data_IF_041213049450
#
_entry.id   IF_041213049450
#
_cell.length_a   1.000
_cell.length_b   1.000
_cell.length_c   1.000
_cell.angle_alpha   90.00
_cell.angle_beta   90.00
_cell.angle_gamma   90.00
#
_symmetry.space_group_name_H-M   'P 1'
#
loop_
_entity.id
_entity.type
_entity.pdbx_description
1 polymer ?
#
# COMPACT_ATOMS: atom_id res chain seq x y z
N UNK A 1 47.42 10.82 30.97
CA UNK A 1 46.49 10.41 30.61
C UNK A 1 45.91 10.73 29.29
N UNK A 2 46.04 9.82 28.32
CA UNK A 2 45.94 9.92 27.21
C UNK A 2 44.31 10.12 26.85
N UNK A 3 43.84 11.38 26.43
CA UNK A 3 42.30 11.37 25.82
C UNK A 3 42.17 10.67 24.95
N UNK A 4 41.03 9.55 25.62
CA UNK A 4 40.58 9.05 24.25
C UNK A 4 39.39 9.26 23.92
N UNK A 5 39.42 9.63 22.76
CA UNK A 5 38.48 10.45 21.89
C UNK A 5 37.21 9.88 22.44
N UNK A 6 36.47 10.91 22.36
CA UNK A 6 34.94 10.27 22.90
C UNK A 6 34.37 9.63 22.06
N UNK A 7 34.18 7.94 22.29
CA UNK A 7 33.35 7.07 21.82
C UNK A 7 31.41 7.80 21.34
N UNK A 8 31.39 7.79 20.46
CA UNK A 8 29.94 8.41 20.06
C UNK A 8 28.88 7.65 20.83
N UNK A 9 28.31 7.95 21.17
CA UNK A 9 26.66 7.42 21.85
C UNK A 9 26.07 6.03 20.98
N UNK A 10 26.26 5.10 21.56
CA UNK A 10 26.04 3.84 20.46
C UNK A 10 24.47 2.86 21.33
N UNK A 11 23.67 2.54 20.52
CA UNK A 11 22.71 2.08 19.93
C UNK A 11 22.55 0.28 19.72
N UNK A 12 22.92 -0.71 20.58
CA UNK A 12 23.13 -1.87 19.97
C UNK A 12 21.38 -2.29 20.29
N UNK A 13 20.54 -2.81 18.81
CA UNK A 13 19.70 -3.31 18.32
C UNK A 13 19.98 -4.65 18.33
N UNK A 14 19.12 -5.03 19.05
CA UNK A 14 18.92 -6.50 18.84
C UNK A 14 17.38 -7.43 18.54
N UNK A 15 16.98 -8.17 17.54
CA UNK A 15 15.98 -8.92 17.77
C UNK A 15 15.84 -9.89 18.14
N UNK A 16 14.43 -9.73 18.78
CA UNK A 16 14.02 -11.06 19.89
C UNK A 16 13.44 -12.70 19.11
N UNK A 17 13.29 -12.35 17.69
CA UNK A 17 12.52 -13.82 17.15
C UNK A 17 11.18 -13.35 16.83
N UNK A 18 10.72 -14.16 16.41
CA UNK A 18 9.40 -13.58 16.03
C UNK A 18 7.78 -14.43 16.97
N UNK A 19 8.80 -15.46 17.52
CA UNK A 19 7.63 -15.94 18.78
C UNK A 19 8.23 -15.78 20.14
N UNK A 20 8.80 -17.37 20.70
CA UNK A 20 9.37 -18.02 21.60
C UNK A 20 10.86 -17.84 21.85
N UNK A 21 11.64 -18.45 22.81
CA UNK A 21 13.17 -18.29 23.25
C UNK A 21 14.24 -19.27 22.40
N UNK A 22 12.95 -20.58 22.00
CA UNK A 22 13.47 -21.50 20.84
C UNK A 22 14.12 -20.34 19.30
N UNK A 23 13.69 -19.29 18.89
CA UNK A 23 13.40 -18.45 17.85
C UNK A 23 14.92 -17.57 17.86
N UNK A 24 15.78 -17.27 19.47
CA UNK A 24 16.63 -16.38 19.66
C UNK A 24 17.30 -17.28 19.27
N UNK A 25 18.50 -16.08 18.29
CA UNK A 25 19.80 -16.33 17.52
C UNK A 25 20.71 -16.83 18.64
N UNK A 26 21.38 -17.48 18.30
CA UNK A 26 22.60 -17.26 19.41
C UNK A 26 23.87 -16.09 19.32
N UNK A 27 23.44 -15.25 18.47
CA UNK A 27 24.18 -13.74 18.49
C UNK A 27 23.65 -12.69 19.30
N UNK A 28 22.07 -13.30 19.56
CA UNK A 28 21.24 -12.31 19.81
C UNK A 28 21.20 -12.57 21.75
N UNK A 29 21.37 -13.75 22.07
CA UNK A 29 21.95 -14.45 23.47
C UNK A 29 23.05 -13.49 23.87
N UNK A 30 24.27 -13.60 22.79
CA UNK A 30 25.50 -13.04 23.54
C UNK A 30 25.31 -11.87 23.08
N UNK A 31 24.60 -11.17 23.10
CA UNK A 31 24.34 -9.64 23.36
C UNK A 31 23.24 -8.90 24.09
N UNK A 32 22.51 -10.21 24.86
CA UNK A 32 21.58 -9.93 25.76
C UNK A 32 22.41 -9.72 27.03
N UNK A 33 23.91 -10.40 26.97
CA UNK A 33 24.59 -11.29 28.46
C UNK A 33 24.93 -10.32 29.02
N UNK A 34 24.35 -9.41 29.90
CA UNK A 34 24.99 -8.60 31.34
C UNK A 34 25.05 -7.22 30.67
N UNK A 35 24.23 -6.78 29.76
CA UNK A 35 24.48 -5.36 29.06
C UNK A 35 23.24 -4.86 30.15
N UNK A 36 23.29 -3.69 30.69
CA UNK A 36 22.76 -2.48 31.02
C UNK A 36 23.17 -1.12 30.48
N UNK A 37 22.38 0.19 30.06
CA UNK A 37 21.39 -0.14 30.60
C UNK A 37 20.54 -0.84 29.11
N UNK A 38 19.48 -1.17 29.39
CA UNK A 38 18.91 -2.04 28.65
C UNK A 38 17.24 -1.91 28.25
N UNK A 39 16.46 -1.55 27.42
CA UNK A 39 15.21 -1.42 26.60
C UNK A 39 14.56 -2.36 25.75
N UNK A 40 13.27 -2.63 25.97
CA UNK A 40 12.42 -3.70 25.24
C UNK A 40 11.07 -2.19 24.64
N UNK A 41 11.12 -2.86 23.41
CA UNK A 41 10.04 -2.15 22.44
C UNK A 41 8.94 -2.02 23.25
N UNK A 42 8.39 -3.84 23.80
CA UNK A 42 7.75 -3.75 23.90
C UNK A 42 7.51 -5.20 25.13
N UNK A 43 6.72 -4.83 26.34
CA UNK A 43 7.10 -6.73 27.36
C UNK A 43 6.03 -7.60 27.13
N UNK A 44 5.25 -7.06 26.53
CA UNK A 44 4.77 -8.35 25.49
C UNK A 44 5.07 -9.22 24.88
N UNK A 45 6.22 -9.07 24.46
CA UNK A 45 6.91 -10.35 23.58
C UNK A 45 7.10 -11.61 24.29
N UNK A 46 6.64 -12.80 23.63
CA UNK A 46 6.79 -13.98 24.46
C UNK A 46 8.75 -14.18 25.37
N UNK A 47 9.57 -13.96 24.47
CA UNK A 47 11.10 -13.44 24.70
C UNK A 47 11.33 -12.13 25.59
N UNK A 48 10.58 -11.62 26.20
CA UNK A 48 11.08 -10.44 26.74
C UNK A 48 11.70 -10.77 28.07
N UNK A 49 11.44 -11.80 28.79
CA UNK A 49 12.06 -12.51 29.48
C UNK A 49 13.46 -12.70 29.50
N UNK A 50 13.74 -13.01 28.67
CA UNK A 50 15.27 -13.40 27.83
C UNK A 50 16.14 -11.78 27.72
N UNK A 51 15.31 -10.18 28.18
CA UNK A 51 16.47 -9.20 29.02
C UNK A 51 15.86 -8.81 29.95
N UNK A 52 16.66 -9.40 31.28
CA UNK A 52 15.97 -9.12 32.69
C UNK A 52 16.61 -7.76 32.66
N UNK A 53 15.78 -6.72 33.81
CA UNK A 53 15.56 -5.37 34.13
C UNK A 53 15.83 -4.74 32.74
N UNK A 54 14.73 -5.05 31.90
CA UNK A 54 14.70 -3.50 30.69
C UNK A 54 13.47 -3.53 31.08
N UNK A 55 13.74 -1.59 30.65
CA UNK A 55 12.99 -0.76 30.68
C UNK A 55 11.97 -1.49 29.34
N UNK A 56 10.53 -0.72 29.82
CA UNK A 56 9.67 -1.30 28.32
C UNK A 56 9.57 -0.18 28.17
N UNK A 57 8.97 -0.36 27.04
CA UNK A 57 8.82 1.66 26.34
C UNK A 57 7.14 1.26 25.99
N UNK A 58 6.52 0.34 26.63
CA UNK A 58 5.15 0.30 26.80
C UNK A 58 3.99 1.38 27.03
N UNK A 59 4.55 2.09 28.31
CA UNK A 59 3.69 3.44 29.02
C UNK A 59 3.72 4.55 27.47
N UNK A 60 4.40 4.50 26.79
CA UNK A 60 4.61 5.58 25.42
C UNK A 60 3.40 4.72 24.72
N UNK A 61 3.13 3.76 24.58
CA UNK A 61 1.59 3.68 23.88
C UNK A 61 0.33 4.02 24.56
N UNK A 62 0.62 3.91 25.70
CA UNK A 62 -0.47 4.54 26.58
C UNK A 62 -0.83 5.91 26.64
N UNK A 63 0.68 6.49 26.68
CA UNK A 63 0.11 7.87 27.05
C UNK A 63 -0.31 8.83 25.78
N UNK A 64 0.29 8.17 24.39
CA UNK A 64 0.81 9.32 23.20
C UNK A 64 -0.52 8.63 22.01
N UNK A 65 -0.93 9.82 21.17
CA UNK A 65 -2.34 9.44 20.63
C UNK A 65 -1.78 8.82 19.28
N UNK A 66 -0.91 9.05 18.69
CA UNK A 66 -0.20 8.37 17.24
C UNK A 66 0.91 7.65 17.67
N UNK A 67 0.76 6.91 16.52
CA UNK A 67 2.20 5.80 16.42
C UNK A 67 3.92 6.83 16.42
N UNK A 68 3.51 7.92 15.08
CA UNK A 68 4.28 8.35 15.36
C UNK A 68 5.20 9.26 16.65
N UNK A 69 4.19 9.89 16.98
CA UNK A 69 4.83 10.39 18.51
C UNK A 69 5.32 9.43 19.18
N UNK A 70 4.54 8.43 19.14
CA UNK A 70 5.45 6.78 20.08
C UNK A 70 6.74 6.48 19.66
N UNK A 71 7.11 6.91 18.11
CA UNK A 71 8.41 6.39 17.55
C UNK A 71 8.92 7.79 18.03
N UNK A 72 8.67 8.51 17.64
CA UNK A 72 10.29 9.91 18.00
C UNK A 72 10.15 10.06 19.37
N UNK A 73 9.41 9.83 20.48
CA UNK A 73 9.70 9.67 21.93
C UNK A 73 10.97 8.44 22.56
N UNK A 74 10.53 7.24 21.89
CA UNK A 74 11.10 6.01 21.98
C UNK A 74 12.73 6.59 21.26
N UNK A 75 12.97 6.80 20.30
CA UNK A 75 14.10 7.64 19.68
C UNK A 75 14.89 8.39 20.89
N UNK A 76 14.12 9.55 21.19
CA UNK A 76 14.72 10.39 22.10
C UNK A 76 15.22 10.01 23.43
N UNK A 77 14.12 8.69 24.63
CA UNK A 77 14.98 8.31 25.36
C UNK A 77 16.02 7.36 25.02
N UNK A 78 16.05 6.32 23.73
CA UNK A 78 17.54 5.86 23.26
C UNK A 78 18.60 6.69 23.53
N UNK A 79 18.31 7.95 22.75
CA UNK A 79 19.10 8.71 22.46
C UNK A 79 20.01 9.40 23.36
N UNK A 80 19.27 9.37 24.42
CA UNK A 80 19.54 10.23 25.85
C UNK A 80 20.12 9.37 26.97
N UNK A 81 19.87 7.83 27.15
CA UNK A 81 20.34 6.96 28.00
C UNK A 81 21.45 6.90 27.28
N UNK A 82 21.56 6.34 25.69
CA UNK A 82 23.67 5.97 25.11
C UNK A 82 24.04 7.33 25.43
N UNK A 83 23.29 8.33 25.41
CA UNK A 83 24.17 9.89 25.86
C UNK A 83 25.13 9.66 27.29
N UNK A 84 24.34 9.52 27.94
CA UNK A 84 24.09 9.07 29.25
C UNK A 84 25.51 8.14 29.66
N UNK A 85 24.89 7.00 29.18
CA UNK A 85 25.77 5.59 29.25
C UNK A 85 27.03 5.15 28.47
N UNK A 86 26.97 5.64 27.23
CA UNK A 86 27.83 5.61 26.05
C UNK A 86 27.05 4.26 25.36
N UNK A 87 26.69 3.34 25.67
CA UNK A 87 25.91 2.22 24.94
C UNK A 87 24.86 2.14 25.57
N UNK A 88 23.75 1.60 25.05
CA UNK A 88 23.01 0.74 25.40
C UNK A 88 22.27 -0.21 24.46
N UNK A 89 21.31 -1.21 25.25
CA UNK A 89 20.74 -2.32 24.48
C UNK A 89 19.13 -2.17 24.02
N UNK A 90 18.75 -1.78 22.91
CA UNK A 90 17.22 -2.10 22.31
C UNK A 90 16.77 -3.14 21.93
N UNK A 91 15.95 -4.02 23.17
CA UNK A 91 15.41 -5.53 22.08
C UNK A 91 14.28 -5.02 21.56
N UNK A 92 13.92 -5.55 19.97
CA UNK A 92 12.66 -5.65 19.36
C UNK A 92 12.31 -6.49 19.10
N UNK A 93 10.88 -6.58 18.78
CA UNK A 93 10.03 -8.02 18.11
C UNK A 93 10.88 -8.25 16.88
N UNK A 94 10.97 -9.97 16.32
CA UNK A 94 11.21 -9.86 15.18
C UNK A 94 13.00 -9.86 15.05
N UNK A 95 12.50 -9.46 13.83
CA UNK A 95 14.51 -8.79 12.81
C UNK A 95 14.39 -7.18 13.05
N UNK A 96 14.81 -6.52 13.15
CA UNK A 96 15.32 -4.74 13.44
C UNK A 96 15.07 -4.57 12.11
N UNK A 97 15.18 -5.09 11.35
CA UNK A 97 14.65 -4.17 9.60
C UNK A 97 13.24 -4.40 9.17
N UNK A 98 13.07 -5.70 9.76
CA UNK A 98 11.53 -6.45 9.43
C UNK A 98 10.13 -5.29 9.90
N UNK A 99 9.70 -4.49 9.28
CA UNK A 99 8.65 -3.44 10.51
C UNK A 99 8.48 -2.47 11.35
N UNK A 100 9.96 -2.24 11.33
CA UNK A 100 10.06 -1.95 12.73
C UNK A 100 11.34 -0.11 12.75
N UNK A 101 10.01 0.69 12.65
CA UNK A 101 9.94 1.90 12.16
C UNK A 101 11.06 2.85 13.16
N UNK A 102 11.18 2.52 14.50
CA UNK A 102 12.03 3.01 15.10
C UNK A 102 13.47 2.83 14.74
N UNK A 103 13.52 1.98 14.59
CA UNK A 103 15.44 1.23 14.02
C UNK A 103 15.21 2.16 12.68
N UNK A 104 14.62 1.92 11.80
CA UNK A 104 14.79 3.49 10.69
C UNK A 104 15.37 4.71 11.01
N UNK A 105 14.64 5.06 12.12
CA UNK A 105 15.02 6.66 12.46
C UNK A 105 16.09 6.39 13.50
N UNK A 106 16.43 5.54 13.96
CA UNK A 106 17.72 5.61 14.66
C UNK A 106 18.79 5.69 13.32
N UNK A 107 18.55 4.63 12.69
CA UNK A 107 19.72 4.54 11.64
C UNK A 107 20.24 5.88 10.72
N UNK A 108 18.90 7.00 10.88
CA UNK A 108 18.96 8.00 10.61
C UNK A 108 19.27 9.36 11.17
N UNK A 109 19.59 9.12 12.28
CA UNK A 109 19.94 10.07 13.80
C UNK A 109 21.54 9.95 13.83
N UNK A 110 22.06 11.54 13.14
CA UNK A 110 23.20 11.30 13.52
C UNK A 110 23.84 11.78 15.12
N UNK A 111 22.97 11.46 16.28
CA UNK A 111 23.70 11.76 17.52
C UNK A 111 24.14 10.58 17.90
N UNK A 112 23.76 9.07 17.43
CA UNK A 112 24.20 7.73 17.40
C UNK A 112 24.43 7.17 16.83
N UNK A 113 25.32 6.20 17.17
CA UNK A 113 26.20 5.02 16.33
C UNK A 113 25.43 3.96 16.52
N UNK A 114 24.78 3.25 15.47
CA UNK A 114 23.71 2.16 15.90
C UNK A 114 24.69 0.66 15.05
N UNK A 115 24.21 -0.11 15.75
CA UNK A 115 24.84 -1.30 15.73
C UNK A 115 23.76 -2.37 15.65
N UNK A 116 23.15 -3.22 14.58
CA UNK A 116 22.14 -3.77 14.33
C UNK A 116 22.70 -5.64 14.80
N UNK A 117 22.26 -6.36 15.14
CA UNK A 117 22.14 -8.13 15.22
C UNK A 117 21.22 -8.47 14.28
N UNK A 118 21.56 -9.35 13.53
CA UNK A 118 20.51 -10.24 13.07
C UNK A 118 19.61 -11.12 13.60
N UNK A 119 18.25 -10.60 13.65
CA UNK A 119 17.82 -11.86 13.95
C UNK A 119 16.31 -12.29 13.29
N UNK A 120 15.51 -13.74 13.70
CA UNK A 120 14.90 -14.53 12.56
C UNK A 120 13.56 -13.09 12.90
N UNK A 121 12.80 -13.07 11.85
CA UNK A 121 11.61 -12.41 11.42
C UNK A 121 10.00 -13.49 11.59
N UNK A 122 9.37 -12.50 11.18
CA UNK A 122 7.67 -13.54 11.07
C UNK A 122 7.86 -13.84 9.58
N UNK A 123 8.64 -13.38 8.82
CA UNK A 123 8.85 -14.03 7.26
C UNK A 123 9.69 -15.17 7.20
N UNK A 124 10.45 -15.53 7.97
CA UNK A 124 11.19 -16.80 7.59
C UNK A 124 10.06 -17.96 8.33
N UNK A 125 9.06 -17.78 8.98
CA UNK A 125 8.44 -18.77 9.66
C UNK A 125 7.09 -18.97 8.58
N UNK A 126 7.01 -17.62 8.01
CA UNK A 126 5.60 -17.75 7.05
C UNK A 126 6.58 -18.38 6.00
N UNK A 127 7.33 -18.87 5.42
CA UNK A 127 7.89 -19.48 4.42
C UNK A 127 7.90 -21.09 4.63
N UNK A 128 8.38 -21.33 6.12
CA UNK A 128 8.04 -22.78 6.66
C UNK A 128 6.76 -23.22 6.54
N UNK A 129 6.14 -22.09 6.88
CA UNK A 129 4.45 -22.93 7.07
C UNK A 129 3.40 -22.93 5.64
N UNK A 130 4.29 -21.91 4.40
CA UNK A 130 3.68 -22.09 3.24
C UNK A 130 4.33 -23.34 2.73
N UNK A 131 5.22 -23.44 2.99
CA UNK A 131 6.08 -24.97 2.52
C UNK A 131 6.47 -23.99 1.23
N UNK A 132 7.18 -22.69 1.01
CA UNK A 132 7.53 -22.52 -0.36
C UNK A 132 8.74 -21.38 -0.24
N UNK A 133 9.62 -21.39 -1.28
CA UNK A 133 10.90 -20.75 -1.78
C UNK A 133 10.35 -19.01 -1.73
N UNK A 134 10.37 -18.17 -1.26
CA UNK A 134 9.72 -16.55 -1.84
C UNK A 134 10.52 -16.08 -2.98
N UNK A 135 11.59 -16.53 -3.21
CA UNK A 135 12.64 -16.25 -4.35
C UNK A 135 11.94 -16.77 -5.58
N UNK A 136 12.02 -18.26 -5.72
CA UNK A 136 11.92 -19.05 -6.52
C UNK A 136 10.19 -18.94 -7.42
N UNK A 137 9.25 -18.60 -6.53
CA UNK A 137 7.81 -18.42 -6.26
C UNK A 137 7.63 -16.83 -6.57
N UNK A 138 8.82 -16.00 -6.39
CA UNK A 138 8.15 -14.42 -6.92
C UNK A 138 7.53 -13.75 -6.04
N UNK A 139 7.61 -13.93 -4.65
CA UNK A 139 6.81 -13.62 -3.71
C UNK A 139 6.86 -12.00 -3.47
N UNK A 140 6.12 -11.21 -3.89
CA UNK A 140 5.80 -10.17 -3.50
C UNK A 140 5.45 -9.47 -1.70
N UNK A 141 6.21 -8.92 -0.96
CA UNK A 141 5.74 -8.27 0.09
C UNK A 141 5.29 -7.09 0.23
N UNK A 142 3.76 -6.79 0.72
CA UNK A 142 3.42 -5.57 0.83
C UNK A 142 2.93 -5.90 1.79
N UNK A 143 2.42 -4.34 2.57
CA UNK A 143 1.41 -3.68 3.55
C UNK A 143 0.14 -3.61 3.43
N UNK A 144 -0.55 -4.50 4.16
CA UNK A 144 -2.11 -4.22 4.12
C UNK A 144 -2.20 -2.88 4.21
N UNK A 145 -2.46 -2.05 4.37
CA UNK A 145 -2.58 -0.46 4.62
C UNK A 145 -2.17 -0.29 2.85
N UNK A 146 -1.55 -0.36 2.52
CA UNK A 146 -1.25 0.18 1.06
C UNK A 146 -1.45 -0.79 -0.31
N UNK A 147 -2.10 -2.11 0.44
CA UNK A 147 -2.55 -3.38 -0.68
C UNK A 147 -3.24 -3.29 -1.94
N UNK A 148 -4.16 -2.26 -1.85
CA UNK A 148 -4.67 -2.05 -3.30
C UNK A 148 -3.48 -1.05 -4.59
N UNK A 149 -2.55 -0.36 -3.87
CA UNK A 149 -1.82 0.70 -5.05
C UNK A 149 -0.53 -0.67 -4.63
N UNK A 150 -0.15 -1.25 -3.88
CA UNK A 150 1.51 -1.98 -4.29
C UNK A 150 0.98 -3.11 -5.23
N UNK A 151 0.09 -3.90 -5.13
CA UNK A 151 -0.69 -4.87 -5.68
C UNK A 151 -1.00 -4.29 -7.32
N UNK A 152 -1.09 -3.31 -7.14
CA UNK A 152 -1.11 -2.74 -8.77
C UNK A 152 -0.59 -3.22 -9.70
N UNK A 153 -1.29 -3.94 -10.72
CA UNK A 153 -0.50 -4.38 -11.60
C UNK A 153 0.47 -5.87 -12.02
N UNK A 154 0.04 -6.08 -10.41
CA UNK A 154 0.66 -8.01 -10.57
C UNK A 154 -0.11 -8.72 -9.66
N UNK A 155 0.10 -10.16 -10.52
CA UNK A 155 -0.91 -11.46 -10.00
C UNK A 155 -0.49 -11.72 -8.86
N UNK A 156 0.75 -11.54 -7.75
CA UNK A 156 0.93 -12.02 -6.91
C UNK A 156 2.28 -13.48 -7.30
N UNK A 157 2.49 -14.20 -6.47
CA UNK A 157 1.42 -14.32 -4.89
C UNK A 157 2.21 -12.98 -4.28
N UNK A 158 1.21 -13.10 -2.86
CA UNK A 158 1.58 -11.62 -2.52
C UNK A 158 1.73 -12.48 -0.90
N UNK A 159 3.03 -11.58 0.19
CA UNK A 159 2.46 -12.03 1.35
C UNK A 159 2.50 -10.42 1.88
N UNK A 160 0.78 -10.27 2.72
CA UNK A 160 0.32 -9.31 3.35
C UNK A 160 0.60 -8.76 4.79
N UNK A 161 1.57 -7.99 4.80
CA UNK A 161 2.31 -7.80 6.22
C UNK A 161 1.21 -6.45 6.83
N UNK A 162 1.35 -6.33 8.48
CA UNK A 162 0.37 -5.51 9.10
C UNK A 162 -0.81 -5.50 9.20
N UNK A 163 -1.57 -6.73 8.81
CA UNK A 163 -2.73 -6.71 8.83
C UNK A 163 -3.03 -6.94 10.29
N UNK A 164 -3.17 -5.66 11.36
CA UNK A 164 -3.62 -5.51 12.52
C UNK A 164 -4.96 -5.93 13.12
N UNK A 165 -5.55 -5.70 12.28
CA UNK A 165 -7.20 -5.31 12.42
C UNK A 165 -7.96 -5.98 11.62
N UNK A 166 -9.42 -6.24 11.80
CA UNK A 166 -10.21 -6.79 11.04
C UNK A 166 -10.48 -5.57 10.09
N UNK A 167 -10.39 -4.08 10.14
CA UNK A 167 -10.86 -3.07 9.44
C UNK A 167 -9.77 -3.70 8.25
N UNK A 168 -8.46 -3.46 8.25
CA UNK A 168 -7.11 -4.10 7.71
C UNK A 168 -7.41 -5.20 6.52
N UNK A 169 -8.29 -6.29 6.97
CA UNK A 169 -8.63 -6.80 6.42
C UNK A 169 -9.61 -6.97 5.49
N UNK A 170 -10.64 -5.73 6.47
CA UNK A 170 -11.67 -5.38 5.16
C UNK A 170 -11.49 -4.83 4.01
N UNK A 171 -10.33 -3.79 4.28
CA UNK A 171 -9.67 -3.01 3.32
C UNK A 171 -8.99 -3.91 2.24
N UNK A 172 -8.09 -4.73 2.44
CA UNK A 172 -7.56 -5.55 1.74
C UNK A 172 -8.51 -5.97 0.88
N UNK A 173 -9.88 -6.85 1.51
CA UNK A 173 -10.73 -7.68 0.79
C UNK A 173 -11.45 -6.25 -0.34
N UNK A 174 -11.93 -5.34 0.20
CA UNK A 174 -12.35 -4.09 -0.99
C UNK A 174 -11.49 -3.01 -1.73
N UNK A 175 -10.26 -3.28 -1.49
CA UNK A 175 -9.22 -2.89 -2.41
C UNK A 175 -9.64 -3.20 -3.86
N UNK A 176 -10.23 -4.54 -4.29
CA UNK A 176 -9.74 -4.99 -5.56
C UNK A 176 -11.51 -5.68 -5.26
N UNK A 177 -12.09 -5.07 -6.26
CA UNK A 177 -13.92 -5.45 -6.70
C UNK A 177 -13.39 -6.77 -7.52
N UNK A 178 -13.28 -7.96 -7.26
CA UNK A 178 -13.16 -9.07 -7.99
C UNK A 178 -14.17 -9.75 -8.18
N UNK A 179 -14.54 -10.26 -9.47
CA UNK A 179 -15.64 -11.28 -10.19
C UNK A 179 -15.42 -12.36 -9.43
N UNK A 180 -17.07 -13.15 -8.69
CA UNK A 180 -16.88 -14.36 -7.80
C UNK A 180 -16.33 -15.73 -8.20
N UNK A 181 -16.14 -15.80 -9.55
CA UNK A 181 -14.96 -16.15 -9.95
C UNK A 181 -13.72 -16.07 -9.90
N UNK A 182 -13.21 -15.35 -9.99
CA UNK A 182 -11.75 -14.29 -10.10
C UNK A 182 -11.59 -14.62 -8.38
N UNK A 183 -12.28 -14.85 -7.45
CA UNK A 183 -11.94 -14.48 -5.78
C UNK A 183 -11.01 -15.57 -5.76
N UNK A 184 -9.64 -15.09 -5.15
CA UNK A 184 -9.07 -16.39 -4.76
C UNK A 184 -9.01 -16.50 -3.52
N UNK A 185 -8.84 -18.11 -3.21
CA UNK A 185 -8.43 -18.54 -1.85
C UNK A 185 -7.26 -18.16 -1.10
N UNK A 186 -7.29 -17.30 0.19
CA UNK A 186 -6.38 -16.91 1.09
C UNK A 186 -5.55 -17.61 2.06
N UNK A 187 -4.68 -17.33 2.10
CA UNK A 187 -3.85 -18.22 3.52
C UNK A 187 -3.64 -17.08 4.40
N UNK A 188 -4.65 -17.76 5.82
CA UNK A 188 -4.20 -16.47 7.02
C UNK A 188 -3.22 -17.52 7.73
N UNK A 189 -2.49 -16.38 8.35
CA UNK A 189 -1.15 -16.60 8.97
C UNK A 189 -1.27 -15.92 10.71
N UNK A 190 -1.44 -16.29 11.87
CA UNK A 190 -1.71 -15.87 12.79
C UNK A 190 -1.06 -16.20 13.40
N UNK A 191 -0.45 -15.28 14.65
CA UNK A 191 0.35 -15.98 15.56
C UNK A 191 1.20 -17.30 15.32
N UNK A 192 2.03 -16.64 14.50
CA UNK A 192 3.31 -17.87 13.79
C UNK A 192 4.11 -18.09 14.91
N UNK A 193 4.40 -19.54 15.00
CA UNK A 193 5.77 -19.84 16.07
C UNK A 193 5.11 -19.96 17.88
N UNK A 194 3.93 -19.66 17.86
CA UNK A 194 3.11 -19.48 19.00
C UNK A 194 2.12 -20.58 19.19
N UNK A 195 1.74 -20.69 20.29
CA UNK A 195 0.74 -22.50 20.57
C UNK A 195 -0.71 -21.99 19.99
N UNK A 196 -0.91 -21.28 20.33
CA UNK A 196 -1.97 -20.49 19.39
C UNK A 196 -1.98 -20.61 17.97
N UNK A 197 -0.63 -20.45 17.51
CA UNK A 197 -0.71 -20.05 15.52
C UNK A 197 -1.88 -21.07 15.10
N UNK A 198 -2.54 -20.37 13.45
CA UNK A 198 -3.54 -20.52 12.74
C UNK A 198 -2.58 -20.16 11.60
N UNK A 199 -2.73 -21.25 10.92
CA UNK A 199 -2.49 -21.69 9.56
C UNK A 199 -3.66 -22.09 8.67
N UNK A 200 -4.36 -20.97 7.75
CA UNK A 200 -5.37 -21.67 7.52
C UNK A 200 -5.99 -21.37 5.89
N UNK A 201 -6.28 -21.95 5.39
CA UNK A 201 -6.59 -21.23 3.64
C UNK A 201 -8.48 -20.73 3.95
N UNK A 202 -8.73 -19.61 3.11
CA UNK A 202 -10.18 -19.40 3.78
C UNK A 202 -10.53 -18.54 2.35
N UNK A 203 -12.24 -18.53 2.06
CA UNK A 203 -12.13 -17.99 0.82
C UNK A 203 -12.49 -16.21 0.92
N UNK A 204 -12.23 -15.90 -0.45
CA UNK A 204 -11.62 -13.90 -0.21
C UNK A 204 -13.24 -13.19 0.56
N UNK A 205 -14.22 -13.91 0.01
CA UNK A 205 -15.38 -13.37 1.33
C UNK A 205 -15.45 -13.33 2.50
N UNK A 206 -14.62 -14.42 3.03
CA UNK A 206 -14.47 -14.49 4.48
C UNK A 206 -13.36 -14.19 5.40
N UNK A 207 -12.45 -13.42 4.25
CA UNK A 207 -11.52 -12.82 5.42
C UNK A 207 -11.67 -11.94 6.46
N UNK A 208 -12.26 -11.09 5.98
CA UNK A 208 -12.91 -10.30 7.44
C UNK A 208 -13.41 -10.71 8.77
N UNK A 209 -13.16 -12.13 8.32
CA UNK A 209 -14.41 -12.79 9.33
C UNK A 209 -14.03 -13.87 9.79
N UNK A 210 -12.85 -14.38 9.31
CA UNK A 210 -12.56 -15.14 9.44
C UNK A 210 -11.36 -15.83 10.83
N UNK A 211 -10.95 -15.02 11.26
CA UNK A 211 -10.03 -14.61 12.39
C UNK A 211 -10.19 -13.31 12.76
N UNK A 212 -9.95 -12.94 14.40
CA UNK A 212 -9.42 -11.59 15.28
C UNK A 212 -8.77 -11.11 14.70
N UNK A 213 -8.12 -10.37 14.01
CA UNK A 213 -6.76 -10.14 13.89
C UNK A 213 -5.94 -9.09 14.72
N UNK A 214 -4.96 -9.13 15.18
CA UNK A 214 -4.29 -8.63 15.80
C UNK A 214 -2.83 -8.34 14.95
N UNK A 215 -1.48 -7.76 15.47
CA UNK A 215 -0.65 -7.13 15.33
C UNK A 215 0.40 -8.21 14.74
N UNK A 216 -0.30 -9.92 14.94
CA UNK A 216 0.95 -10.98 14.60
C UNK A 216 -0.35 -11.63 13.41
N UNK A 217 -0.79 -10.94 12.67
CA UNK A 217 -1.44 -11.63 11.48
C UNK A 217 -0.94 -10.72 10.49
N UNK A 218 -0.65 -11.90 9.27
CA UNK A 218 -0.73 -11.82 7.45
C UNK A 218 -1.63 -12.80 7.22
N UNK A 219 -1.06 -12.36 6.02
CA UNK A 219 -2.00 -13.05 4.87
C UNK A 219 -0.94 -13.53 3.58
N UNK A 220 -1.12 -14.47 2.93
CA UNK A 220 -0.62 -14.93 2.02
C UNK A 220 -1.82 -15.18 0.96
N UNK A 221 -1.71 -14.52 -0.32
CA UNK A 221 -2.67 -14.54 -1.47
C UNK A 221 -2.24 -14.97 -2.73
N UNK A 222 -1.77 -16.73 -3.05
CA UNK A 222 -1.15 -16.81 -4.16
C UNK A 222 -1.59 -16.48 -5.44
N UNK A 223 -2.29 -15.98 -6.07
CA UNK A 223 -2.50 -15.46 -7.15
C UNK A 223 -4.19 -14.98 -6.61
N UNK A 224 -3.73 -13.43 -7.35
CA UNK A 224 -5.30 -12.42 -7.57
C UNK A 224 -5.56 -12.88 -9.43
N UNK A 225 -6.73 -12.66 -9.55
CA UNK A 225 -6.85 -13.04 -11.02
C UNK A 225 -6.79 -11.31 -11.48
N UNK A 226 -6.44 -10.97 -12.75
CA UNK A 226 -5.95 -10.45 -13.65
C UNK A 226 -6.26 -9.07 -13.13
N UNK A 227 -5.41 -7.87 -12.63
CA UNK A 227 -5.66 -7.02 -11.78
C UNK A 227 -5.65 -5.90 -13.98
N UNK A 228 -7.10 -4.74 -13.02
CA UNK A 228 -7.58 -3.91 -13.93
C UNK A 228 -6.07 -3.35 -14.62
N UNK A 229 -4.88 -3.05 -13.96
CA UNK A 229 -3.22 -2.83 -14.78
C UNK A 229 -3.33 -3.43 -16.14
N UNK A 230 -3.56 -5.43 -15.56
CA UNK A 230 -3.30 -6.04 -16.38
C UNK A 230 -4.18 -6.16 -17.92
N UNK A 231 -5.12 -5.69 -17.76
CA UNK A 231 -5.45 -5.59 -18.86
C UNK A 231 -5.73 -4.32 -19.22
N UNK A 232 -5.51 -2.81 -19.08
CA UNK A 232 -4.54 -1.98 -19.18
C UNK A 232 -3.92 -2.16 -20.34
N UNK A 233 -2.57 -2.95 -19.61
CA UNK A 233 -1.81 -3.14 -20.57
C UNK A 233 -1.87 -4.10 -22.01
N UNK A 234 -2.66 -5.20 -21.80
CA UNK A 234 -3.01 -5.86 -22.96
C UNK A 234 -4.15 -4.85 -24.11
N UNK A 235 -4.84 -4.12 -23.40
CA UNK A 235 -5.25 -3.62 -24.45
C UNK A 235 -4.45 -2.42 -25.22
N UNK A 236 -3.38 -1.61 -24.55
CA UNK A 236 -2.24 -1.02 -25.03
C UNK A 236 -1.78 -2.20 -26.06
N UNK A 237 -1.29 -3.16 -25.66
CA UNK A 237 -0.59 -4.06 -26.81
C UNK A 237 -1.24 -4.60 -27.65
N UNK A 238 -2.91 -4.88 -27.49
CA UNK A 238 -3.42 -5.24 -28.47
C UNK A 238 -3.46 -4.04 -29.53
N UNK A 239 -4.03 -3.17 -29.00
CA UNK A 239 -3.93 -1.79 -30.27
C UNK A 239 -2.64 -1.44 -30.72
N UNK A 240 -1.52 -1.02 -30.11
CA UNK A 240 0.19 -1.31 -30.52
C UNK A 240 0.30 -2.32 -31.94
N UNK A 241 -0.46 -3.98 -31.78
CA UNK A 241 -0.27 -4.97 -32.62
C UNK A 241 -1.39 -4.63 -34.05
N UNK A 242 -2.78 -3.96 -33.58
CA UNK A 242 -3.49 -3.66 -34.63
C UNK A 242 -3.24 -2.59 -35.62
N UNK A 243 -2.26 -1.62 -34.94
CA UNK A 243 -1.54 -0.39 -35.43
C UNK A 243 -0.60 -0.97 -36.79
N UNK A 244 -0.11 -2.30 -36.42
CA UNK A 244 0.95 -2.58 -36.87
C UNK A 244 0.63 -3.92 -38.18
N UNK A 245 -0.14 -4.65 -37.91
CA UNK A 245 -1.10 -6.03 -38.66
C UNK A 245 -2.05 -5.09 -39.14
N UNK A 246 -3.16 -4.62 -38.90
CA UNK A 246 -4.35 -4.10 -39.41
C UNK A 246 -4.12 -3.34 -40.42
N UNK A 247 -4.40 -3.10 -41.98
CA UNK A 247 -4.79 -2.34 -42.99
C UNK A 247 -5.17 -0.70 -42.04
N UNK A 248 -6.74 -1.21 -42.03
CA UNK A 248 -7.49 -0.15 -41.10
C UNK A 248 -6.91 0.56 -39.97
N UNK A 249 -6.52 0.07 -39.40
CA UNK A 249 -5.76 0.78 -38.09
C UNK A 249 -4.95 1.01 -38.97
N UNK A 250 -4.06 0.74 -39.11
CA UNK A 250 -2.68 1.52 -39.70
C UNK A 250 -2.81 2.67 -40.72
N UNK A 251 -3.92 2.86 -41.07
CA UNK A 251 -4.35 4.30 -41.81
C UNK A 251 -4.61 5.52 -41.02
N UNK A 252 -5.60 4.57 -39.99
CA UNK A 252 -6.19 5.82 -39.01
C UNK A 252 -4.72 7.11 -38.46
N UNK A 253 -5.93 7.92 -38.69
CA UNK A 253 -5.31 9.13 -37.82
C UNK A 253 -6.16 10.52 -37.13
N UNK A 254 -5.49 11.12 -35.99
CA UNK A 254 -6.55 11.79 -35.02
C UNK A 254 -7.70 11.76 -35.58
N UNK A 255 -7.86 12.97 -36.90
CA UNK A 255 -8.85 13.21 -37.65
C UNK A 255 -9.98 12.54 -38.30
N UNK A 256 -9.07 11.38 -38.89
CA UNK A 256 -9.85 9.70 -39.47
C UNK A 256 -11.23 9.65 -38.36
N UNK A 257 -10.53 9.85 -37.21
CA UNK A 257 -11.18 9.09 -36.09
C UNK A 257 -12.03 10.12 -35.33
N UNK A 258 -11.83 11.00 -35.76
CA UNK A 258 -12.51 12.09 -34.71
C UNK A 258 -14.53 12.00 -34.32
N UNK A 259 -14.77 11.44 -36.03
CA UNK A 259 -16.20 10.87 -36.19
C UNK A 259 -16.72 9.86 -35.36
N UNK A 260 -15.61 9.09 -35.32
CA UNK A 260 -15.91 7.55 -34.17
C UNK A 260 -16.00 8.02 -32.81
N UNK A 261 -15.44 9.36 -32.59
CA UNK A 261 -15.77 9.77 -30.77
C UNK A 261 -17.11 9.91 -30.48
N UNK A 262 -17.37 11.01 -31.74
CA UNK A 262 -18.62 11.46 -31.69
C UNK A 262 -19.77 10.54 -31.50
N UNK A 263 -19.77 9.35 -32.34
CA UNK A 263 -20.58 8.43 -32.56
C UNK A 263 -20.52 7.33 -31.82
N UNK A 264 -19.55 7.27 -30.74
CA UNK A 264 -19.39 6.07 -29.77
C UNK A 264 -20.12 6.85 -28.63
N UNK A 265 -19.54 8.66 -28.25
CA UNK A 265 -20.36 8.87 -27.30
C UNK A 265 -21.67 9.39 -27.44
N UNK A 266 -22.40 9.46 -28.30
CA UNK A 266 -23.77 9.13 -28.41
C UNK A 266 -24.38 7.97 -28.49
N UNK A 267 -24.18 6.71 -28.86
CA UNK A 267 -23.83 5.47 -28.48
C UNK A 267 -24.05 5.44 -27.10
N UNK A 268 -23.16 5.66 -26.13
CA UNK A 268 -23.13 5.63 -24.87
C UNK A 268 -24.31 6.06 -23.82
N UNK A 269 -24.61 7.46 -24.61
CA UNK A 269 -25.50 8.43 -24.18
C UNK A 269 -26.90 7.56 -24.29
N UNK A 270 -26.90 7.08 -25.43
CA UNK A 270 -28.21 5.69 -25.78
C UNK A 270 -28.60 4.96 -24.49
N UNK A 271 -27.30 4.18 -24.45
CA UNK A 271 -27.09 3.29 -23.05
C UNK A 271 -27.24 3.44 -22.11
N UNK A 272 -27.40 4.67 -21.46
CA UNK A 272 -27.47 5.45 -20.29
C UNK A 272 -28.78 5.52 -19.81
N UNK A 273 -29.04 6.08 -21.28
CA UNK A 273 -30.80 6.56 -21.02
C UNK A 273 -31.80 5.27 -20.58
N UNK A 274 -31.25 4.33 -21.81
CA UNK A 274 -32.03 2.78 -21.57
C UNK A 274 -31.56 2.29 -20.27
N UNK A 275 -30.54 2.09 -19.51
CA UNK A 275 -30.57 1.93 -18.20
C UNK A 275 -31.55 2.61 -16.72
N UNK A 276 -31.95 4.04 -17.22
CA UNK A 276 -33.08 4.89 -16.90
C UNK A 276 -34.31 3.97 -16.88
N UNK A 277 -34.58 3.67 -18.33
CA UNK A 277 -36.08 3.32 -18.78
C UNK A 277 -36.01 2.17 -19.74
N UNK A 278 -35.37 0.63 -18.61
CA UNK A 278 -35.34 -0.50 -19.65
C UNK A 278 -36.10 -0.65 -20.60
N UNK A 279 -35.88 -1.01 -22.04
CA UNK A 279 -36.55 -1.41 -22.68
C UNK A 279 -37.59 -2.90 -22.31
N UNK A 280 -38.23 -3.32 -23.33
CA UNK A 280 -39.89 -4.93 -22.60
C UNK A 280 -38.26 -5.88 -22.54
N UNK A 281 -39.13 -6.87 -21.60
CA UNK A 281 -38.40 -7.92 -21.20
C UNK A 281 -38.04 -8.88 -21.72
N UNK A 282 -38.25 -8.69 -23.24
CA UNK A 282 -37.15 -9.19 -24.27
C UNK A 282 -36.25 -9.30 -24.96
N UNK A 283 -35.75 -7.52 -24.52
CA UNK A 283 -34.91 -6.99 -25.47
C UNK A 283 -33.38 -7.60 -24.58
N UNK A 284 -32.28 -7.08 -25.22
CA UNK A 284 -30.87 -7.31 -24.40
C UNK A 284 -30.88 -6.68 -23.27
N UNK A 285 -29.86 -6.97 -22.29
CA UNK A 285 -29.70 -6.52 -20.64
C UNK A 285 -29.00 -4.95 -21.12
N UNK A 286 -29.96 -4.06 -20.84
CA UNK A 286 -29.33 -2.64 -21.06
C UNK A 286 -28.09 -2.42 -20.16
N UNK A 287 -27.67 -3.42 -18.91
CA UNK A 287 -26.73 -3.53 -18.34
C UNK A 287 -25.20 -3.52 -19.25
N UNK A 288 -25.26 -4.82 -20.21
CA UNK A 288 -24.63 -5.36 -20.75
C UNK A 288 -24.15 -4.64 -22.12
N UNK A 289 -24.99 -3.63 -22.35
CA UNK A 289 -24.91 -2.94 -23.86
C UNK A 289 -24.53 -1.79 -23.18
N UNK A 290 -24.31 -1.32 -22.13
CA UNK A 290 -24.32 0.35 -21.64
C UNK A 290 -22.57 -0.29 -21.32
N UNK A 291 -22.08 -1.60 -20.80
CA UNK A 291 -20.86 -2.07 -20.70
C UNK A 291 -19.78 -2.03 -21.75
N UNK A 292 -20.55 -2.60 -22.88
CA UNK A 292 -19.95 -2.54 -24.09
C UNK A 292 -19.60 -0.88 -24.98
N UNK A 293 -20.81 0.14 -24.84
CA UNK A 293 -20.54 1.44 -25.10
C UNK A 293 -19.46 2.16 -24.42
N UNK A 294 -19.26 1.49 -22.77
CA UNK A 294 -18.41 1.79 -22.24
C UNK A 294 -16.26 2.05 -22.90
N UNK A 295 -17.33 0.33 -23.15
CA UNK A 295 -15.49 -0.11 -24.05
C UNK A 295 -15.31 0.25 -25.16
N UNK A 296 -16.37 0.87 -26.22
CA UNK A 296 -15.84 1.53 -27.42
C UNK A 296 -15.82 2.63 -26.91
N UNK A 297 -16.13 3.44 -25.93
CA UNK A 297 -15.74 5.24 -25.75
C UNK A 297 -14.16 4.67 -25.48
N UNK A 298 -14.01 3.49 -24.29
CA UNK A 298 -12.65 3.58 -24.23
C UNK A 298 -11.50 3.26 -24.84
N UNK A 299 -11.98 2.26 -26.12
CA UNK A 299 -11.24 2.23 -27.06
C UNK A 299 -10.37 3.52 -27.63
N UNK A 300 -11.81 4.57 -28.07
CA UNK A 300 -11.33 5.56 -28.46
C UNK A 300 -10.17 6.43 -28.12
N UNK A 301 -10.13 6.88 -26.73
CA UNK A 301 -9.12 6.78 -25.99
C UNK A 301 -8.07 6.64 -25.95
N UNK A 302 -7.79 5.24 -26.02
CA UNK A 302 -6.58 4.07 -25.93
C UNK A 302 -5.91 4.51 -27.62
N UNK A 303 -6.71 4.85 -28.77
CA UNK A 303 -6.29 4.46 -30.16
C UNK A 303 -5.75 6.01 -30.21
N UNK A 304 -6.17 7.17 -29.60
CA UNK A 304 -5.72 8.10 -29.90
C UNK A 304 -4.43 8.29 -28.46
N UNK A 305 -4.16 8.12 -27.30
CA UNK A 305 -3.30 7.96 -26.59
C UNK A 305 -2.17 6.62 -27.67
N UNK A 306 -2.52 5.38 -28.11
CA UNK A 306 -1.36 5.30 -28.92
C UNK A 306 -0.87 6.18 -30.54
N UNK A 307 -1.65 7.02 -30.80
CA UNK A 307 -1.50 7.55 -32.23
C UNK A 307 -0.57 8.76 -31.34
N UNK A 308 -0.68 9.50 -30.15
CA UNK A 308 0.30 10.42 -29.46
C UNK A 308 1.53 10.21 -29.31
N UNK A 309 1.77 8.77 -28.64
CA UNK A 309 2.88 8.18 -28.14
C UNK A 309 3.94 7.97 -30.08
N UNK A 310 2.62 7.26 -30.75
CA UNK A 310 4.03 7.20 -31.96
C UNK A 310 4.66 8.35 -32.40
N UNK A 311 3.97 9.68 -32.41
CA UNK A 311 4.44 11.22 -32.61
C UNK A 311 5.21 11.43 -31.60
N UNK A 312 5.21 10.67 -30.88
CA UNK A 312 6.11 11.07 -29.04
C UNK A 312 5.73 12.27 -28.31
N UNK A 313 4.53 12.52 -28.27
CA UNK A 313 3.37 13.81 -27.63
C UNK A 313 3.57 12.97 -26.33
N UNK A 314 3.05 12.11 -25.86
CA UNK A 314 2.46 11.06 -24.65
C UNK A 314 1.72 10.08 -24.68
N UNK A 315 1.81 9.50 -23.69
CA UNK A 315 1.43 8.03 -23.57
C UNK A 315 -0.03 8.11 -22.83
N UNK A 316 -0.57 6.98 -22.93
CA UNK A 316 -1.94 6.77 -21.93
C UNK A 316 -1.78 6.76 -20.96
N UNK A 317 -0.52 6.17 -19.86
CA UNK A 317 -0.23 7.11 -18.36
C UNK A 317 -0.26 7.83 -18.41
N UNK A 318 -0.14 8.89 -19.35
CA UNK A 318 0.34 10.59 -18.94
C UNK A 318 -1.20 10.88 -19.07
N UNK A 319 -1.74 10.33 -19.82
CA UNK A 319 -3.13 10.77 -19.84
C UNK A 319 -4.03 10.25 -18.39
N UNK A 320 -3.57 9.08 -18.28
CA UNK A 320 -4.30 8.89 -16.53
C UNK A 320 -3.68 9.67 -15.34
N UNK A 321 -2.41 9.66 -15.50
CA UNK A 321 -2.19 10.24 -14.47
C UNK A 321 -2.29 12.32 -14.58
N UNK A 322 -2.34 12.47 -15.56
CA UNK A 322 -2.81 14.12 -16.18
C UNK A 322 -4.27 13.98 -15.28
N UNK A 323 -5.52 13.19 -15.45
CA UNK A 323 -6.89 12.73 -14.95
C UNK A 323 -6.88 12.91 -13.69
N UNK A 324 -5.78 12.10 -13.14
CA UNK A 324 -5.66 11.82 -11.52
C UNK A 324 -5.23 12.87 -11.12
N UNK A 325 -4.33 13.71 -11.40
CA UNK A 325 -3.71 15.07 -10.54
C UNK A 325 -4.92 15.93 -10.87
N UNK A 326 -5.25 16.11 -12.09
CA UNK A 326 -6.40 16.96 -12.14
C UNK A 326 -7.74 16.58 -11.25
N UNK A 327 -8.19 15.82 -10.94
CA UNK A 327 -9.08 15.38 -10.15
C UNK A 327 -8.89 16.05 -8.50
N UNK A 328 -7.58 15.32 -8.15
CA UNK A 328 -7.43 15.99 -6.86
C UNK A 328 -7.39 17.22 -6.63
N UNK A 329 -6.37 17.73 -7.52
CA UNK A 329 -6.49 19.52 -7.66
C UNK A 329 -7.71 19.76 -7.50
N UNK A 330 -8.70 19.03 -8.11
CA UNK A 330 -9.91 20.14 -7.99
C UNK A 330 -10.86 19.47 -7.21
N UNK A 331 -10.64 18.26 -5.80
CA UNK A 331 -11.30 18.10 -4.96
C UNK A 331 -10.92 18.05 -3.37
N UNK A 332 -10.11 19.47 -3.26
CA UNK A 332 -9.17 19.80 -2.24
C UNK A 332 -10.54 19.88 -0.98
N UNK A 333 -11.38 19.34 -0.95
CA UNK A 333 -12.17 18.72 0.37
C UNK A 333 -11.86 17.33 0.44
N UNK A 334 -11.61 16.85 -0.22
CA UNK A 334 -11.68 15.14 -0.31
C UNK A 334 -9.95 14.94 0.11
N UNK A 335 -9.40 15.95 -0.72
CA UNK A 335 -7.73 16.02 -0.43
C UNK A 335 -6.95 16.84 -0.19
N UNK A 336 -6.91 17.12 1.21
CA UNK A 336 -6.61 18.84 1.28
C UNK A 336 -5.59 19.02 1.07
N UNK A 337 -5.01 20.32 0.81
CA UNK A 337 -3.83 21.59 0.37
C UNK A 337 -3.37 22.75 1.06
N UNK A 338 -2.31 22.72 1.39
CA UNK A 338 -1.86 23.32 1.79
C UNK A 338 -2.63 25.26 1.68
N UNK A 339 -2.65 24.97 0.13
CA UNK A 339 -2.82 26.64 -0.90
C UNK A 339 -4.55 26.64 -0.84
N UNK A 340 -5.29 25.28 0.19
CA UNK A 340 -6.85 25.15 -0.22
C UNK A 340 -7.53 26.75 0.02
N UNK A 341 -7.50 27.36 1.64
CA UNK A 341 -8.29 28.26 1.51
C UNK A 341 -7.37 29.61 1.24
N UNK A 342 -6.35 29.43 0.34
CA UNK A 342 -5.96 30.92 -0.19
C UNK A 342 -6.84 30.86 -1.55
N UNK A 343 -7.06 29.99 -1.96
CA UNK A 343 -8.06 29.40 -3.00
C UNK A 343 -9.27 29.36 -3.49
N UNK A 344 -9.96 29.42 -2.00
CA UNK A 344 -11.53 29.03 -2.11
C UNK A 344 -11.58 30.10 -0.98
N UNK A 345 -11.49 30.11 -0.04
CA UNK A 345 -11.82 30.50 0.91
C UNK A 345 -12.08 30.06 1.91
N UNK A 346 -12.64 30.73 3.52
CA UNK A 346 -12.97 29.31 4.36
C UNK A 346 -14.63 29.32 4.62
N UNK A 347 -14.76 28.73 3.03
CA UNK A 347 -16.16 28.00 3.09
C UNK A 347 -15.82 26.63 3.25
N UNK A 348 -16.77 26.37 4.68
CA UNK A 348 -17.17 24.39 4.80
C UNK A 348 -17.72 23.91 3.22
N UNK A 349 -17.15 23.11 2.98
CA UNK A 349 -17.51 22.36 1.85
C UNK A 349 -18.77 21.27 2.41
N UNK A 350 -20.64 21.42 2.44
CA UNK A 350 -21.29 20.79 3.08
C UNK A 350 -21.98 20.13 2.38
N UNK A 351 -22.31 20.31 1.09
CA UNK A 351 -23.42 20.36 0.03
C UNK A 351 -22.78 19.79 -1.38
N UNK A 352 -23.34 19.23 -2.04
CA UNK A 352 -22.71 18.82 -3.53
C UNK A 352 -22.77 20.44 -4.48
N UNK A 353 -23.91 21.37 -3.97
CA UNK A 353 -23.74 23.25 -4.51
C UNK A 353 -22.39 23.72 -4.21
N UNK A 354 -22.25 23.11 -3.17
CA UNK A 354 -20.60 24.43 -2.54
C UNK A 354 -19.60 23.12 -3.39
N UNK A 355 -19.68 22.07 -3.46
CA UNK A 355 -18.58 21.65 -4.48
C UNK A 355 -18.51 21.77 -5.85
N UNK A 356 -19.69 22.18 -6.35
CA UNK A 356 -19.70 22.70 -8.06
C UNK A 356 -19.47 23.98 -8.49
N UNK A 357 -19.54 24.92 -7.24
CA UNK A 357 -19.20 26.43 -7.09
C UNK A 357 -17.12 26.23 -6.83
N UNK A 358 -17.41 25.53 -6.12
CA UNK A 358 -15.51 25.88 -5.64
C UNK A 358 -15.16 24.87 -6.85
N UNK A 359 -15.24 24.08 -7.99
CA UNK A 359 -14.74 23.19 -8.44
C UNK A 359 -14.37 24.48 -10.07
N UNK A 360 -15.68 25.45 -10.32
CA UNK A 360 -16.15 26.33 -11.09
C UNK A 360 -14.99 27.63 -10.75
N UNK A 361 -14.49 27.81 -9.39
CA UNK A 361 -13.59 29.02 -9.21
C UNK A 361 -12.37 28.37 -9.20
N UNK A 362 -11.79 27.18 -8.71
CA UNK A 362 -10.35 26.58 -9.56
C UNK A 362 -10.61 26.06 -11.00
N UNK A 363 -11.16 26.21 -11.36
CA UNK A 363 -11.09 25.91 -12.92
C UNK A 363 -10.85 27.07 -13.88
N UNK A 364 -11.51 28.23 -13.16
CA UNK A 364 -11.62 29.97 -13.19
C UNK A 364 -9.73 30.21 -12.80
N UNK A 365 -9.34 29.74 -11.85
CA UNK A 365 -7.88 30.38 -11.43
C UNK A 365 -7.16 29.16 -12.59
N UNK A 366 -7.31 28.37 -12.54
CA UNK A 366 -6.26 27.33 -13.69
C UNK A 366 -6.06 27.75 -14.90
N UNK A 367 -7.73 28.29 -15.71
CA UNK A 367 -7.53 29.56 -16.98
C UNK A 367 -6.66 30.48 -17.04
N UNK A 368 -6.90 31.50 -16.05
CA UNK A 368 -6.05 32.91 -15.62
C UNK A 368 -4.86 32.57 -15.80
N UNK A 369 -4.11 31.11 -14.75
CA UNK A 369 -2.75 30.74 -14.83
C UNK A 369 -2.17 30.44 -16.41
N UNK A 370 -2.68 29.77 -16.98
CA UNK A 370 -2.42 29.11 -18.34
C UNK A 370 -1.92 30.51 -19.29
N UNK A 371 -3.19 31.60 -18.80
CA UNK A 371 -3.13 32.75 -20.12
C UNK A 371 -1.96 34.15 -19.52
N UNK A 372 -1.67 34.40 -18.31
CA UNK A 372 -0.48 35.12 -18.22
C UNK A 372 1.11 34.29 -17.99
#
# INVERSE_FOLDING_TARGET
MADNPERAPRVVIVGLGPAGDDLLTSGTLRRLAGREPAFLRTSRHPSASAVPNATSFDDLYDELATFDEVYAAIVERLVAAATASGEVLYAVPGSPLVAEHTVELLLRDPRVEVEIVPALSFLDLSWVRLGIDPLADGVTIVDGHRFGVDTAGSAGPFLVAQCHSNDVLSDVKLALDLPGSERPEVRILHHLGLPDEVVRTVPWDELDRSVTADHLTSLYIPRLAAPFAVEMVRIEELMRTLRTGCPWDGEQTHASLARYVEEEAAELVEAISALANPPSADAPDPVDHFEEELGDVLFQVVFHACLAAEEGWFTLADVVRALHEKLVRRHPHVFPRADFDTIVGEHAVRTAEDVVRNWERIKQAERAARNG
#
